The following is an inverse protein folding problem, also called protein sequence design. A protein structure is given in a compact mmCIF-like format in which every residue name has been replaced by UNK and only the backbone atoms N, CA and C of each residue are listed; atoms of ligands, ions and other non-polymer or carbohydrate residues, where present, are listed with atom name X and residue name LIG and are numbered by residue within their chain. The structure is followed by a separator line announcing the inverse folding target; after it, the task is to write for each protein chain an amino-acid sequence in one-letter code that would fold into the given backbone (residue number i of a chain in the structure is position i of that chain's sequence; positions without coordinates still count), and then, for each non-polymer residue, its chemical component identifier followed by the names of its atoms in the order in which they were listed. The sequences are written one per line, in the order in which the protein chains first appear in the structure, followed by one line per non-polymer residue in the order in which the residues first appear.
data_IF_569426788917
#
_entry.id   IF_569426788917
#
_cell.length_a   1.000
_cell.length_b   1.000
_cell.length_c   1.000
_cell.angle_alpha   90.00
_cell.angle_beta   90.00
_cell.angle_gamma   90.00
#
_symmetry.space_group_name_H-M   'P 1'
#
loop_
_entity.id
_entity.type
_entity.pdbx_description
1 polymer ?
#
# COMPACT_ATOMS: atom_id res chain seq x y z
N UNK A 1 -22.72 10.97 -15.60
CA UNK A 1 -22.72 11.45 -17.03
C UNK A 1 -24.10 11.90 -17.24
N UNK A 2 -24.50 12.44 -18.18
CA UNK A 2 -25.70 13.03 -18.75
C UNK A 2 -26.96 11.74 -18.68
N UNK A 3 -26.37 10.57 -18.78
CA UNK A 3 -27.08 9.35 -18.19
C UNK A 3 -27.76 9.32 -16.75
N UNK A 4 -27.52 10.09 -15.58
CA UNK A 4 -27.74 10.04 -14.54
C UNK A 4 -26.93 8.68 -13.59
N UNK A 5 -25.82 8.28 -14.51
CA UNK A 5 -24.97 7.53 -13.71
C UNK A 5 -24.01 7.96 -12.63
N UNK A 6 -24.11 7.70 -11.62
CA UNK A 6 -22.65 8.23 -10.59
C UNK A 6 -21.69 6.98 -10.84
N UNK A 7 -20.22 6.97 -11.00
CA UNK A 7 -19.58 6.33 -10.98
C UNK A 7 -18.61 6.31 -9.24
N UNK A 8 -18.58 5.12 -8.91
CA UNK A 8 -17.61 5.40 -7.62
C UNK A 8 -16.10 5.22 -7.92
N UNK A 9 -15.73 6.65 -8.58
CA UNK A 9 -14.21 6.88 -8.59
C UNK A 9 -13.82 7.09 -6.71
N UNK A 10 -12.37 5.79 -6.31
CA UNK A 10 -11.92 5.63 -5.52
C UNK A 10 -11.88 7.10 -4.67
N UNK A 11 -11.30 6.57 -3.30
CA UNK A 11 -11.44 7.68 -2.10
C UNK A 11 -10.98 8.98 -2.75
N UNK A 12 -11.31 10.22 -2.33
CA UNK A 12 -11.10 11.46 -3.01
C UNK A 12 -9.54 12.05 -2.63
N UNK A 13 -8.48 11.16 -1.92
CA UNK A 13 -7.40 11.24 -2.29
C UNK A 13 -6.63 9.81 -2.14
N UNK A 14 -5.91 9.03 -2.60
CA UNK A 14 -4.91 8.40 -2.63
C UNK A 14 -3.98 8.35 -2.80
N UNK A 15 -3.33 9.50 -1.85
CA UNK A 15 -2.01 10.02 -3.02
C UNK A 15 -1.26 10.43 -1.54
N UNK A 16 -0.39 9.70 -1.25
CA UNK A 16 0.83 9.87 0.07
C UNK A 16 1.75 10.78 -0.09
N UNK A 17 1.78 12.03 0.68
CA UNK A 17 2.94 13.02 0.05
C UNK A 17 4.26 12.51 1.01
N UNK A 18 4.94 11.87 0.56
CA UNK A 18 6.56 11.96 0.96
C UNK A 18 7.37 12.35 0.78
N UNK A 19 8.09 13.16 1.47
CA UNK A 19 9.13 13.91 1.40
C UNK A 19 9.45 14.98 0.05
N UNK A 20 8.21 15.12 -0.03
CA UNK A 20 7.65 15.78 -1.64
C UNK A 20 7.43 15.32 -2.62
N UNK A 21 7.26 13.90 -2.70
CA UNK A 21 6.85 12.86 -3.69
C UNK A 21 5.74 12.55 -3.40
N UNK A 22 4.86 12.14 -4.83
CA UNK A 22 4.11 10.90 -4.83
C UNK A 22 3.80 9.62 -4.76
N UNK A 23 3.54 9.42 -3.79
CA UNK A 23 3.33 8.00 -3.36
C UNK A 23 2.43 7.10 -3.57
N UNK A 24 1.85 6.45 -4.36
CA UNK A 24 0.21 5.73 -4.46
C UNK A 24 0.05 4.28 -3.63
N UNK A 25 -0.22 4.50 -2.62
CA UNK A 25 -0.59 3.19 -1.97
C UNK A 25 -0.85 1.66 -2.97
N UNK A 26 -1.50 1.89 -3.80
CA UNK A 26 -1.74 0.74 -4.53
C UNK A 26 -0.84 0.46 -5.18
N UNK A 27 0.18 0.79 -5.38
CA UNK A 27 1.50 0.39 -6.07
C UNK A 27 1.92 -0.35 -5.38
N UNK A 28 2.44 0.29 -3.63
CA UNK A 28 2.90 -0.93 -2.56
C UNK A 28 1.78 -2.02 -2.51
N UNK A 29 0.70 -1.95 -2.13
CA UNK A 29 -0.33 -2.64 -2.09
C UNK A 29 -0.15 -3.85 -2.88
N UNK A 30 -0.34 -3.56 -4.25
CA UNK A 30 0.42 -4.64 -5.32
C UNK A 30 1.32 -5.26 -5.34
N UNK A 31 2.28 -4.64 -4.49
CA UNK A 31 3.98 -5.25 -4.77
C UNK A 31 3.60 -6.47 -3.59
N UNK A 32 2.82 -6.16 -2.40
CA UNK A 32 2.97 -7.02 -0.87
C UNK A 32 2.06 -8.07 -1.25
N UNK A 33 0.90 -7.93 -2.23
CA UNK A 33 -0.33 -8.64 -2.61
C UNK A 33 0.72 -10.13 -3.38
N UNK A 34 1.84 -9.41 -4.17
CA UNK A 34 2.93 -11.17 -4.92
C UNK A 34 3.58 -11.50 -3.46
N UNK A 35 3.65 -11.40 -2.29
CA UNK A 35 4.01 -11.97 -1.52
C UNK A 35 3.32 -13.24 -0.74
N UNK A 36 3.96 -14.65 -0.83
CA UNK A 36 2.92 -15.90 -0.32
C UNK A 36 2.80 -15.37 1.11
N UNK A 37 1.36 -15.62 1.23
CA UNK A 37 0.88 -16.03 2.18
C UNK A 37 -0.06 -14.36 3.07
N UNK A 38 0.46 -13.71 1.84
CA UNK A 38 -0.73 -12.53 2.20
C UNK A 38 -2.32 -12.65 1.73
N UNK A 39 -3.19 -12.34 2.36
CA UNK A 39 -5.01 -12.10 2.24
C UNK A 39 -5.22 -11.31 1.90
N UNK A 40 -4.86 -10.06 2.40
CA UNK A 40 -5.16 -8.41 2.24
C UNK A 40 -4.45 -7.52 2.56
N UNK A 41 -4.09 -6.28 1.83
CA UNK A 41 -3.18 -5.46 2.11
C UNK A 41 -3.97 -4.07 2.03
N UNK A 42 -3.43 -3.21 3.11
CA UNK A 42 -3.86 -1.98 2.92
C UNK A 42 -3.07 -0.56 3.46
N UNK A 43 -2.62 -0.11 2.45
CA UNK A 43 -1.59 1.00 2.76
C UNK A 43 -2.37 2.36 2.79
N UNK A 44 -1.52 2.94 4.07
CA UNK A 44 -2.23 4.41 4.20
C UNK A 44 -0.79 5.56 4.82
N UNK A 45 -1.26 6.88 4.27
CA UNK A 45 -0.21 7.70 4.32
C UNK A 45 -0.42 7.95 5.92
N UNK A 46 0.34 7.81 6.65
CA UNK A 46 0.19 8.16 8.44
C UNK A 46 1.49 9.97 8.46
N UNK A 47 1.43 10.10 9.31
CA UNK A 47 2.26 11.56 9.86
C UNK A 47 3.28 10.87 10.46
N UNK A 48 4.46 11.68 9.35
CA UNK A 48 6.01 12.26 9.66
C UNK A 48 6.42 12.93 9.65
N UNK A 49 7.14 13.09 11.05
CA UNK A 49 8.07 14.50 10.85
C UNK A 49 9.03 15.00 10.30
N UNK A 50 9.73 14.04 9.25
CA UNK A 50 10.34 14.15 8.56
C UNK A 50 10.05 14.26 7.07
N UNK A 51 9.36 13.56 6.69
CA UNK A 51 8.81 13.60 5.28
C UNK A 51 7.36 14.23 5.01
N UNK A 52 6.73 14.41 6.22
CA UNK A 52 5.68 15.04 6.11
C UNK A 52 4.79 13.45 6.25
N UNK A 53 4.45 12.75 5.43
CA UNK A 53 3.79 11.42 5.23
C UNK A 53 4.82 10.49 5.28
N UNK A 54 4.48 8.67 5.85
CA UNK A 54 5.37 7.96 5.29
C UNK A 54 3.98 6.87 5.25
N UNK A 55 4.56 6.22 4.26
CA UNK A 55 3.67 4.65 3.99
C UNK A 55 3.76 3.76 4.96
N UNK A 56 2.61 3.68 5.75
CA UNK A 56 2.23 2.36 6.47
C UNK A 56 1.37 1.07 6.14
N UNK A 57 2.06 0.06 5.37
CA UNK A 57 1.13 -1.01 5.46
C UNK A 57 0.61 -1.94 6.44
N UNK A 58 -0.29 -2.36 6.76
CA UNK A 58 -1.52 -3.29 7.05
C UNK A 58 -1.54 -4.41 6.23
N UNK A 59 -1.38 -5.59 7.15
CA UNK A 59 -1.33 -6.85 6.36
C UNK A 59 -2.04 -8.29 7.30
N UNK A 60 -2.60 -8.39 6.48
CA UNK A 60 -3.61 -10.08 6.73
C UNK A 60 -2.96 -10.71 6.31
N UNK A 61 -2.15 -12.07 6.90
CA UNK A 61 -2.36 -13.23 6.40
C UNK A 61 -3.55 -14.16 6.37
N UNK A 62 -2.81 -15.09 5.32
CA UNK A 62 -3.67 -16.03 5.25
C UNK A 62 -4.03 -17.27 6.46
N UNK A 63 -5.03 -17.89 6.66
CA UNK A 63 -5.25 -18.90 7.54
C UNK A 63 -4.10 -19.66 7.49
N UNK A 64 -3.36 -19.88 8.05
CA UNK A 64 -2.40 -20.98 9.01
C UNK A 64 -0.71 -20.75 8.21
N UNK A 65 -0.98 -19.41 7.45
CA UNK A 65 0.26 -18.87 6.91
C UNK A 65 1.39 -18.41 7.49
N UNK A 66 2.82 -18.50 7.71
CA UNK A 66 3.74 -18.43 8.73
C UNK A 66 4.09 -16.75 8.58
N UNK A 67 3.97 -15.91 9.39
CA UNK A 67 4.55 -14.92 9.36
C UNK A 67 6.01 -14.69 8.72
N UNK A 68 5.98 -13.69 7.86
CA UNK A 68 7.45 -13.67 7.49
C UNK A 68 8.27 -12.38 7.97
N UNK A 69 9.63 -12.37 8.36
CA UNK A 69 10.23 -11.46 8.96
C UNK A 69 10.01 -10.28 7.87
N UNK A 70 10.24 -9.32 8.51
CA UNK A 70 10.45 -7.71 7.96
C UNK A 70 11.51 -7.42 7.27
N UNK A 71 12.79 -8.40 7.10
CA UNK A 71 14.07 -8.47 6.05
C UNK A 71 13.19 -9.37 4.43
N UNK A 72 12.77 -10.34 4.81
CA UNK A 72 11.90 -11.00 3.70
C UNK A 72 10.80 -10.56 3.13
N UNK A 73 10.62 -9.67 3.54
CA UNK A 73 9.42 -8.34 2.72
C UNK A 73 10.32 -7.88 2.25
N UNK A 74 11.56 -7.18 2.61
CA UNK A 74 11.60 -5.93 2.11
C UNK A 74 12.54 -6.56 0.77
N UNK A 75 13.15 -7.88 0.89
CA UNK A 75 14.12 -8.32 -0.07
C UNK A 75 13.01 -8.79 -1.19
N UNK A 76 11.80 -9.02 -1.17
CA UNK A 76 10.85 -9.35 -2.21
C UNK A 76 10.16 -8.43 -2.61
N UNK A 77 10.19 -6.73 -1.68
CA UNK A 77 9.49 -5.75 -2.85
C UNK A 77 10.83 -4.85 -2.79
N UNK A 78 12.21 -5.39 -3.34
CA UNK A 78 13.59 -4.65 -3.64
C UNK A 78 13.28 -4.37 -4.97
N UNK A 79 13.06 -3.79 -5.72
CA UNK A 79 12.84 -3.25 -7.32
C UNK A 79 11.70 -3.17 -7.81
N UNK A 80 10.31 -3.57 -6.82
CA UNK A 80 8.85 -3.41 -6.93
C UNK A 80 8.78 -2.32 -6.78
N UNK A 81 9.32 -1.40 -5.34
CA UNK A 81 8.71 -0.17 -5.28
C UNK A 81 9.69 0.80 -5.14
N UNK A 82 9.36 1.96 -5.84
CA UNK A 82 10.97 3.20 -5.73
C UNK A 82 11.06 4.19 -4.95
#
# INVERSE_FOLDING_TARGET
DSDGYFFLVDRKKDMIISGGFNVYPQMIEQAIYTVPGVHEVMVLGIPDPYRGEAAKAFIKLKPGATPFPLEDLRAQLAGKVG
#
